data_IF_206443020433
#
_entry.id   IF_206443020433
#
_cell.length_a   1.000
_cell.length_b   1.000
_cell.length_c   1.000
_cell.angle_alpha   90.00
_cell.angle_beta   90.00
_cell.angle_gamma   90.00
#
_symmetry.space_group_name_H-M   'P 1'
#
loop_
_entity.id
_entity.type
_entity.pdbx_description
1 polymer ?
#
# COMPACT_ATOMS: atom_id res chain seq x y z
N UNK A 1 43.18 -2.51 -10.02
CA UNK A 1 42.15 -1.17 -10.51
C UNK A 1 42.05 -0.12 -9.63
N UNK A 2 41.72 0.96 -10.60
CA UNK A 2 41.48 2.18 -9.79
C UNK A 2 39.98 2.07 -9.04
N UNK A 3 39.69 2.69 -8.26
CA UNK A 3 38.33 2.78 -7.02
C UNK A 3 37.44 3.20 -7.79
N UNK A 4 37.30 4.25 -8.83
CA UNK A 4 36.62 5.02 -9.11
C UNK A 4 36.62 3.89 -10.72
N UNK A 5 37.59 3.49 -11.21
CA UNK A 5 36.57 2.87 -12.25
C UNK A 5 36.40 1.57 -11.92
N UNK A 6 36.65 0.88 -10.48
CA UNK A 6 36.17 -0.54 -10.09
C UNK A 6 34.30 -0.02 -10.23
N UNK A 7 33.90 0.99 -9.01
CA UNK A 7 32.81 1.03 -8.86
C UNK A 7 31.97 1.24 -10.13
N UNK A 8 32.35 2.35 -10.85
CA UNK A 8 31.27 2.27 -12.36
C UNK A 8 31.36 0.77 -13.10
N UNK A 9 32.39 0.22 -12.93
CA UNK A 9 31.93 -1.04 -13.52
C UNK A 9 30.75 -1.65 -12.93
N UNK A 10 30.83 -1.85 -11.65
CA UNK A 10 30.17 -3.28 -10.74
C UNK A 10 28.58 -2.52 -10.97
N UNK A 11 28.42 -0.72 -11.06
CA UNK A 11 27.21 -0.36 -11.18
C UNK A 11 26.73 -0.30 -12.60
N UNK A 12 26.89 -0.17 -13.56
CA UNK A 12 26.94 -0.70 -15.09
C UNK A 12 26.80 -1.78 -15.18
N UNK A 13 27.29 -2.84 -14.41
CA UNK A 13 26.80 -4.28 -14.65
C UNK A 13 25.88 -4.83 -13.89
N UNK A 14 26.03 -4.26 -12.57
CA UNK A 14 24.43 -4.51 -12.13
C UNK A 14 23.42 -3.90 -12.57
N UNK A 15 23.14 -2.85 -13.24
CA UNK A 15 22.20 -1.62 -13.70
C UNK A 15 21.81 -2.89 -15.35
N UNK A 16 23.06 -3.16 -15.85
CA UNK A 16 22.47 -4.33 -17.19
C UNK A 16 21.63 -5.32 -16.85
N UNK A 17 22.14 -6.06 -15.55
CA UNK A 17 21.69 -7.71 -15.37
C UNK A 17 20.31 -7.42 -14.75
N UNK A 18 19.81 -5.94 -14.07
CA UNK A 18 18.62 -5.89 -13.48
C UNK A 18 17.16 -6.39 -14.36
N UNK A 19 16.05 -6.91 -14.12
CA UNK A 19 15.28 -7.02 -14.89
C UNK A 19 14.14 -5.56 -15.36
N UNK A 20 13.53 -5.30 -16.49
CA UNK A 20 12.82 -4.22 -16.90
C UNK A 20 12.49 -3.41 -16.14
N UNK A 21 11.51 -3.57 -15.52
CA UNK A 21 10.58 -3.32 -14.33
C UNK A 21 11.54 -2.67 -13.43
N UNK A 22 12.74 -2.96 -12.58
CA UNK A 22 13.45 -2.61 -11.71
C UNK A 22 14.11 -1.03 -12.47
N UNK A 23 14.62 -1.39 -13.81
CA UNK A 23 15.52 -0.58 -14.66
C UNK A 23 14.12 0.80 -14.67
N UNK A 24 13.31 0.23 -14.75
CA UNK A 24 12.27 1.86 -14.95
C UNK A 24 12.16 2.18 -13.96
N UNK A 25 12.02 1.64 -12.98
CA UNK A 25 11.72 2.19 -11.43
C UNK A 25 13.23 3.58 -11.20
N UNK A 26 14.34 2.83 -11.85
CA UNK A 26 15.56 3.62 -11.35
C UNK A 26 15.73 4.71 -12.67
N UNK A 27 15.15 4.68 -13.47
CA UNK A 27 15.18 5.34 -14.63
C UNK A 27 14.06 6.38 -14.13
N UNK A 28 12.67 6.76 -13.04
CA UNK A 28 12.18 7.85 -13.00
C UNK A 28 12.74 8.61 -12.37
N UNK A 29 13.76 8.17 -11.66
CA UNK A 29 14.75 9.00 -10.19
C UNK A 29 13.57 9.63 -9.20
N UNK A 30 12.51 8.92 -8.79
CA UNK A 30 12.15 8.83 -7.76
C UNK A 30 12.26 8.08 -6.45
N UNK A 31 13.09 7.19 -7.10
CA UNK A 31 13.41 5.92 -6.11
C UNK A 31 14.87 6.23 -5.35
N UNK A 32 15.14 6.04 -4.20
CA UNK A 32 16.66 5.92 -3.74
C UNK A 32 16.77 4.14 -3.70
N UNK A 33 17.90 3.76 -4.49
CA UNK A 33 18.63 3.04 -4.30
C UNK A 33 19.63 2.65 -3.61
N UNK A 34 19.59 1.68 -2.31
CA UNK A 34 20.57 1.01 -1.42
C UNK A 34 20.79 -0.18 -2.34
N UNK A 35 22.17 -0.31 -1.86
CA UNK A 35 22.69 -1.31 -2.03
C UNK A 35 23.41 -2.30 -0.51
N UNK A 36 23.26 -3.34 -0.85
CA UNK A 36 22.92 -4.22 0.61
C UNK A 36 24.52 -5.05 0.22
N UNK A 37 25.46 -4.96 1.25
CA UNK A 37 26.67 -6.03 1.21
C UNK A 37 27.33 -5.70 0.00
N UNK A 38 27.49 -4.33 -1.05
CA UNK A 38 28.30 -4.12 -1.83
C UNK A 38 29.33 -2.97 -1.01
N UNK A 39 30.73 -3.94 -1.24
CA UNK A 39 32.05 -3.27 -0.67
C UNK A 39 33.39 -3.39 -1.28
N UNK A 40 34.24 -2.38 -1.54
CA UNK A 40 35.64 -2.36 -2.25
C UNK A 40 36.44 -2.67 -1.42
N UNK A 41 37.58 -3.17 -1.36
CA UNK A 41 38.83 -3.64 -0.84
C UNK A 41 39.74 -2.83 -1.11
N UNK A 42 40.55 -1.71 -0.25
CA UNK A 42 42.04 -1.23 -0.53
C UNK A 42 43.01 -2.50 -0.89
N UNK A 43 43.85 -2.13 -1.69
CA UNK A 43 44.87 -3.42 -2.17
C UNK A 43 45.53 -3.08 -0.85
N UNK A 44 46.30 -2.15 -0.50
CA UNK A 44 47.59 -1.91 0.39
C UNK A 44 47.22 -2.07 1.80
N UNK A 45 46.26 -2.06 1.93
CA UNK A 45 45.70 -1.65 3.22
C UNK A 45 44.57 -2.84 3.68
N UNK A 46 44.00 -3.59 2.99
CA UNK A 46 42.93 -4.54 3.23
C UNK A 46 41.88 -3.83 4.14
N UNK A 47 41.67 -2.45 3.84
CA UNK A 47 40.57 -1.55 4.33
C UNK A 47 38.79 -2.03 3.61
N UNK A 48 38.39 -2.54 4.07
CA UNK A 48 36.98 -2.91 3.57
C UNK A 48 35.84 -1.30 3.75
N UNK A 49 35.83 -0.82 2.46
CA UNK A 49 35.00 0.38 2.28
C UNK A 49 33.35 0.25 1.89
N UNK A 50 32.53 -0.33 2.48
CA UNK A 50 31.08 -0.26 2.25
C UNK A 50 30.69 0.59 1.24
N UNK A 51 29.73 0.46 0.58
CA UNK A 51 29.44 1.72 -0.23
C UNK A 51 27.26 1.07 0.10
N UNK A 52 26.57 2.19 0.45
CA UNK A 52 25.01 1.91 1.03
C UNK A 52 23.94 2.53 -0.04
N UNK A 53 24.76 3.72 -0.80
CA UNK A 53 23.81 4.64 -1.47
C UNK A 53 24.76 5.02 -2.80
N UNK A 54 23.98 5.28 -3.78
CA UNK A 54 24.66 5.64 -5.23
C UNK A 54 25.47 6.85 -4.60
N UNK A 55 25.38 7.88 -3.65
CA UNK A 55 25.90 9.13 -3.41
C UNK A 55 27.40 8.51 -2.71
N UNK A 56 27.55 7.40 -1.95
CA UNK A 56 28.46 6.45 -1.32
C UNK A 56 29.65 6.59 -2.75
N UNK A 57 28.71 6.09 -3.61
CA UNK A 57 29.52 5.65 -4.93
C UNK A 57 30.56 6.79 -5.35
N UNK A 58 29.69 7.87 -5.41
CA UNK A 58 29.82 8.83 -6.15
C UNK A 58 31.13 9.65 -5.49
N UNK A 59 31.05 9.80 -4.10
CA UNK A 59 32.32 10.52 -3.46
C UNK A 59 33.21 9.60 -2.98
N UNK A 60 32.93 8.40 -3.53
CA UNK A 60 34.32 7.17 -3.05
C UNK A 60 35.75 7.91 -3.46
N UNK A 61 36.58 8.14 -2.33
CA UNK A 61 37.83 8.51 -3.09
C UNK A 61 39.00 7.69 -3.79
N UNK A 62 39.34 7.93 -4.76
CA UNK A 62 40.05 7.60 -5.69
C UNK A 62 41.42 6.82 -4.84
N UNK A 63 41.69 5.72 -5.01
CA UNK A 63 42.74 4.52 -4.52
C UNK A 63 42.71 3.27 -5.24
N UNK A 64 44.01 2.52 -5.13
CA UNK A 64 44.20 0.90 -5.46
C UNK A 64 43.33 -0.08 -4.89
N UNK A 65 42.32 -0.52 -5.74
CA UNK A 65 41.26 -1.30 -4.93
C UNK A 65 41.36 -2.79 -5.56
N UNK A 66 41.80 -3.79 -4.40
CA UNK A 66 41.68 -5.26 -5.24
C UNK A 66 40.13 -5.44 -6.09
N UNK A 67 40.62 -6.28 -7.41
CA UNK A 67 39.50 -7.26 -8.07
C UNK A 67 39.03 -8.39 -7.46
N UNK A 68 37.87 -8.14 -7.42
CA UNK A 68 36.88 -9.35 -7.01
C UNK A 68 36.05 -9.48 -8.51
N UNK A 69 35.15 -10.98 -7.67
CA UNK A 69 34.03 -11.41 -8.32
C UNK A 69 33.06 -10.73 -7.55
N UNK A 70 32.09 -10.10 -8.12
CA UNK A 70 30.76 -9.80 -7.79
C UNK A 70 29.70 -10.09 -7.97
N UNK A 71 28.62 -10.28 -7.33
CA UNK A 71 27.32 -11.14 -7.62
C UNK A 71 26.25 -10.60 -7.32
N UNK A 72 25.59 -10.37 -8.08
CA UNK A 72 24.04 -9.94 -8.04
C UNK A 72 23.06 -10.63 -7.63
N UNK A 73 22.91 -11.03 -6.08
CA UNK A 73 22.13 -12.34 -5.92
C UNK A 73 20.34 -11.49 -5.87
N UNK A 74 19.73 -10.68 -5.77
CA UNK A 74 18.53 -10.06 -5.56
C UNK A 74 18.41 -8.83 -5.83
N UNK A 75 17.12 -8.44 -6.51
CA UNK A 75 16.29 -7.49 -6.20
C UNK A 75 15.18 -7.23 -5.22
N UNK A 76 14.84 -5.99 -4.51
CA UNK A 76 14.12 -5.87 -3.39
C UNK A 76 13.22 -4.84 -3.86
N UNK A 77 11.90 -5.19 -3.99
CA UNK A 77 11.10 -4.03 -4.09
C UNK A 77 10.21 -4.27 -3.23
N UNK A 78 10.24 -4.96 -1.99
CA UNK A 78 9.22 -4.87 -0.30
C UNK A 78 9.13 -3.37 -0.12
N UNK A 79 10.00 -2.81 -0.19
CA UNK A 79 10.03 -1.19 -0.06
C UNK A 79 9.80 0.09 -1.13
N UNK A 80 8.99 -0.29 -1.94
CA UNK A 80 8.25 0.25 -3.56
C UNK A 80 7.75 1.48 -2.92
N UNK A 81 6.54 1.46 -2.23
CA UNK A 81 6.14 2.35 -2.01
C UNK A 81 6.76 3.85 -0.80
N UNK A 82 7.49 3.07 -0.43
CA UNK A 82 8.41 4.44 0.46
C UNK A 82 9.79 4.80 -0.66
N UNK A 83 9.84 4.71 -1.65
CA UNK A 83 10.42 4.69 -2.73
C UNK A 83 12.08 4.76 -2.65
N UNK A 84 11.66 3.06 -2.42
CA UNK A 84 13.04 2.38 -1.84
C UNK A 84 13.22 1.03 -3.16
N UNK A 85 14.28 1.16 -3.50
CA UNK A 85 15.12 -0.28 -4.09
C UNK A 85 16.38 -0.82 -3.38
N UNK A 86 16.00 -2.02 -2.80
CA UNK A 86 17.03 -2.73 -2.11
C UNK A 86 18.00 -3.77 -3.41
N UNK A 87 19.01 -3.10 -3.61
CA UNK A 87 19.92 -4.28 -4.58
C UNK A 87 20.84 -5.01 -3.56
N UNK A 88 20.94 -6.33 -3.76
CA UNK A 88 21.66 -6.93 -2.75
C UNK A 88 23.02 -7.62 -4.05
N UNK A 89 24.44 -7.26 -3.68
CA UNK A 89 25.62 -7.77 -3.94
C UNK A 89 26.47 -8.20 -2.87
N UNK A 90 27.37 -9.27 -3.62
CA UNK A 90 28.22 -9.65 -2.44
C UNK A 90 29.44 -9.82 -3.32
N UNK A 91 30.35 -10.21 -2.83
CA UNK A 91 31.75 -10.66 -3.58
C UNK A 91 32.43 -11.32 -2.93
N UNK A 92 33.21 -11.86 -3.71
CA UNK A 92 34.75 -12.69 -3.13
C UNK A 92 35.67 -12.84 -4.04
N UNK A 93 37.21 -12.81 -3.14
CA UNK A 93 37.83 -13.88 -3.94
C UNK A 93 38.27 -13.59 -5.52
N UNK A 94 38.94 -13.14 -6.22
CA UNK A 94 39.10 -13.54 -7.52
C UNK A 94 40.36 -13.92 -7.99
N UNK A 95 40.80 -15.00 -8.48
CA UNK A 95 42.42 -14.53 -9.20
C UNK A 95 43.06 -14.49 -10.59
N UNK A 96 41.42 -13.94 -11.19
CA UNK A 96 41.69 -13.64 -12.53
C UNK A 96 40.89 -12.11 -13.01
N UNK A 97 41.13 -11.31 -11.91
CA UNK A 97 40.71 -9.99 -11.90
C UNK A 97 39.43 -9.57 -11.72
N UNK A 98 38.56 -8.68 -12.11
CA UNK A 98 37.45 -8.50 -11.79
C UNK A 98 36.30 -9.28 -13.04
N UNK A 99 35.34 -10.10 -12.18
CA UNK A 99 34.06 -11.14 -12.33
C UNK A 99 32.51 -10.13 -12.06
N UNK A 100 32.30 -10.34 -12.74
CA UNK A 100 30.57 -10.14 -12.69
C UNK A 100 29.64 -11.06 -13.07
N UNK A 101 28.75 -11.94 -12.45
CA UNK A 101 27.62 -12.97 -12.28
C UNK A 101 26.26 -12.24 -11.52
N UNK A 102 25.48 -12.86 -12.17
CA UNK A 102 24.75 -13.31 -11.44
C UNK A 102 23.95 -14.55 -10.98
N UNK A 103 23.84 -14.36 -9.92
CA UNK A 103 23.36 -15.58 -9.21
C UNK A 103 23.01 -16.47 -9.82
N UNK A 104 22.65 -17.91 -9.94
CA UNK A 104 21.72 -18.72 -10.33
C UNK A 104 20.35 -19.17 -9.15
N UNK A 105 20.12 -18.14 -8.35
CA UNK A 105 19.21 -18.21 -7.28
C UNK A 105 18.56 -16.81 -7.80
N UNK A 106 18.64 -16.15 -8.80
CA UNK A 106 18.33 -14.65 -8.94
C UNK A 106 17.15 -14.38 -8.86
N UNK A 107 16.26 -13.74 -7.81
CA UNK A 107 14.85 -13.23 -7.57
C UNK A 107 14.63 -11.48 -7.68
N UNK A 108 13.48 -10.92 -8.12
CA UNK A 108 13.19 -9.93 -7.77
C UNK A 108 12.45 -9.98 -6.78
N UNK A 109 12.14 -9.51 -5.59
CA UNK A 109 11.44 -9.44 -5.02
C UNK A 109 10.01 -8.75 -4.83
N UNK A 110 9.22 -8.67 -5.37
CA UNK A 110 7.79 -7.89 -5.74
C UNK A 110 7.49 -7.33 -4.57
N UNK A 111 6.58 -6.40 -4.37
CA UNK A 111 6.17 -6.09 -2.89
C UNK A 111 5.05 -7.15 -2.44
N UNK A 112 5.60 -7.34 -1.47
CA UNK A 112 4.51 -8.37 -0.03
C UNK A 112 3.50 -7.74 0.15
N UNK A 113 2.32 -6.85 -0.42
CA UNK A 113 1.33 -6.36 0.23
C UNK A 113 0.32 -7.33 -0.41
N UNK A 114 -0.53 -8.36 0.42
CA UNK A 114 -1.16 -9.17 -0.22
C UNK A 114 -2.18 -8.09 -0.53
N UNK A 115 -2.59 -7.89 -1.79
CA UNK A 115 -3.47 -7.13 -2.78
C UNK A 115 -4.31 -7.79 -3.73
N UNK A 116 -5.50 -7.91 -3.23
CA UNK A 116 -6.59 -8.68 -3.84
C UNK A 116 -6.50 -8.17 -5.26
N UNK A 117 -7.23 -8.75 -6.55
CA UNK A 117 -7.33 -8.40 -7.81
C UNK A 117 -8.36 -7.14 -8.15
N UNK A 118 -9.64 -7.30 -7.04
CA UNK A 118 -10.52 -5.99 -6.69
C UNK A 118 -9.20 -4.86 -6.45
N UNK A 119 -8.50 -4.74 -5.40
CA UNK A 119 -7.81 -3.56 -4.61
C UNK A 119 -6.90 -2.95 -5.83
N UNK A 120 -6.15 -4.23 -7.04
CA UNK A 120 -5.54 -4.00 -7.50
C UNK A 120 -6.35 -2.82 -9.10
N UNK A 121 -7.33 -3.61 -9.38
CA UNK A 121 -8.06 -2.98 -10.36
C UNK A 121 -8.57 -1.55 -10.03
N UNK A 122 -9.03 -1.44 -8.83
CA UNK A 122 -9.23 0.09 -8.48
C UNK A 122 -8.28 1.04 -7.99
N UNK A 123 -7.16 1.01 -7.55
CA UNK A 123 -5.74 1.93 -7.97
C UNK A 123 -5.76 2.06 -9.32
N UNK A 124 -6.37 1.13 -10.03
CA UNK A 124 -5.31 1.51 -11.88
C UNK A 124 -6.51 2.17 -12.07
N UNK A 125 -8.24 2.31 -11.66
CA UNK A 125 -8.91 2.86 -11.91
C UNK A 125 -8.79 4.67 -11.23
N UNK A 126 -8.42 4.51 -10.40
CA UNK A 126 -8.06 5.94 -9.50
C UNK A 126 -6.86 6.56 -10.26
N UNK A 127 -5.77 5.69 -10.30
CA UNK A 127 -4.75 6.36 -10.99
C UNK A 127 -4.94 7.12 -12.98
N UNK A 128 -6.05 6.33 -13.27
CA UNK A 128 -6.30 6.69 -14.89
C UNK A 128 -7.57 7.55 -14.97
N UNK A 129 -8.24 8.03 -13.54
CA UNK A 129 -9.38 9.17 -13.72
C UNK A 129 -8.04 10.45 -14.02
N UNK A 130 -9.28 11.47 -15.48
CA UNK A 130 -8.94 12.76 -15.54
C UNK A 130 -9.35 13.56 -14.23
N UNK A 131 -9.35 14.72 -13.98
CA UNK A 131 -9.82 15.72 -13.05
C UNK A 131 -11.20 15.93 -13.59
N UNK A 132 -11.52 15.90 -14.54
CA UNK A 132 -13.25 16.34 -14.57
C UNK A 132 -14.19 14.61 -14.31
N UNK A 133 -13.32 13.54 -14.75
CA UNK A 133 -13.72 12.51 -13.90
C UNK A 133 -13.82 12.04 -12.53
N UNK A 134 -12.65 12.92 -12.14
CA UNK A 134 -12.36 12.58 -10.28
C UNK A 134 -13.42 14.05 -9.74
N UNK A 135 -13.80 15.22 -10.38
CA UNK A 135 -14.83 16.06 -9.93
C UNK A 135 -15.96 15.52 -9.79
N UNK A 136 -16.46 14.85 -10.89
CA UNK A 136 -17.64 14.47 -11.07
C UNK A 136 -17.72 12.57 -9.97
N UNK A 137 -17.05 12.19 -9.57
CA UNK A 137 -16.93 10.92 -8.60
C UNK A 137 -16.90 11.80 -7.08
N UNK A 138 -16.26 12.75 -7.43
CA UNK A 138 -16.59 13.28 -5.56
C UNK A 138 -17.87 14.44 -5.41
N UNK A 139 -18.76 14.86 -6.90
CA UNK A 139 -19.95 15.55 -6.35
C UNK A 139 -21.03 14.03 -6.41
N UNK A 140 -21.19 12.81 -7.03
CA UNK A 140 -21.80 11.52 -6.97
C UNK A 140 -21.44 11.30 -5.46
N UNK A 141 -20.28 11.16 -4.44
CA UNK A 141 -20.18 10.60 -3.46
C UNK A 141 -20.91 11.68 -2.41
N UNK A 142 -20.74 13.10 -2.70
CA UNK A 142 -20.66 13.98 -1.93
C UNK A 142 -22.58 14.24 -1.62
N UNK A 143 -23.25 13.98 -3.04
CA UNK A 143 -24.75 13.80 -3.02
C UNK A 143 -25.08 12.70 -2.10
N UNK A 144 -24.22 11.50 -1.98
CA UNK A 144 -24.74 10.53 -1.33
C UNK A 144 -24.77 10.52 0.41
N UNK A 145 -23.26 11.40 0.76
CA UNK A 145 -22.98 11.64 1.89
C UNK A 145 -24.05 12.65 2.82
N UNK A 146 -24.50 13.68 1.60
CA UNK A 146 -25.37 15.01 2.21
C UNK A 146 -26.77 14.39 2.95
N UNK A 147 -27.33 13.03 1.99
CA UNK A 147 -28.27 12.55 2.01
C UNK A 147 -28.29 11.34 3.24
N UNK A 148 -27.65 10.93 3.52
CA UNK A 148 -27.11 9.74 4.03
C UNK A 148 -27.19 10.78 6.03
N UNK A 149 -26.04 11.91 6.00
CA UNK A 149 -26.06 12.69 7.15
C UNK A 149 -27.76 13.08 7.63
N UNK A 150 -28.41 14.00 6.25
CA UNK A 150 -29.58 13.93 6.86
C UNK A 150 -30.85 12.60 7.37
N UNK A 151 -30.72 11.76 6.73
CA UNK A 151 -31.13 10.61 7.48
C UNK A 151 -30.52 9.64 8.69
N UNK A 152 -29.45 10.17 9.06
CA UNK A 152 -28.81 9.51 10.33
C UNK A 152 -29.09 11.32 11.87
N UNK A 153 -29.28 12.09 11.22
CA UNK A 153 -29.80 13.22 12.07
C UNK A 153 -30.89 12.61 12.88
N UNK A 154 -32.15 11.98 11.57
CA UNK A 154 -33.35 11.60 12.00
C UNK A 154 -33.20 10.94 13.07
N UNK A 155 -32.42 9.76 13.12
CA UNK A 155 -31.87 8.84 14.38
C UNK A 155 -32.16 9.78 15.89
N UNK A 156 -33.23 8.77 16.90
CA UNK A 156 -33.30 9.44 18.28
C UNK A 156 -31.63 9.38 18.42
N UNK A 157 -30.89 10.35 19.95
CA UNK A 157 -30.06 10.50 19.93
C UNK A 157 -28.81 11.26 19.00
N UNK A 158 -28.66 11.16 17.38
CA UNK A 158 -28.06 11.88 16.70
C UNK A 158 -28.56 13.33 16.01
N UNK A 159 -29.24 13.72 16.99
CA UNK A 159 -29.49 15.40 16.36
C UNK A 159 -28.97 16.39 16.42
N UNK A 160 -27.81 15.95 17.80
CA UNK A 160 -26.94 16.85 18.13
C UNK A 160 -25.43 16.64 17.82
N UNK A 161 -25.37 15.66 16.87
CA UNK A 161 -24.21 14.58 16.87
C UNK A 161 -23.30 15.66 15.66
N UNK A 162 -22.30 16.42 15.59
CA UNK A 162 -21.72 16.96 14.89
C UNK A 162 -20.69 16.32 14.01
N UNK A 163 -20.89 16.07 12.89
CA UNK A 163 -20.15 14.93 12.21
C UNK A 163 -20.01 15.34 10.94
N UNK A 164 -19.05 15.24 10.09
CA UNK A 164 -18.49 15.57 8.69
C UNK A 164 -17.90 14.27 7.97
N UNK A 165 -18.17 14.23 6.75
CA UNK A 165 -17.52 13.19 6.34
C UNK A 165 -16.73 13.66 4.94
N UNK A 166 -15.49 13.23 4.59
CA UNK A 166 -15.28 13.65 3.77
C UNK A 166 -14.14 12.14 2.44
N UNK A 167 -13.95 12.56 1.35
CA UNK A 167 -13.11 11.43 0.94
C UNK A 167 -11.19 12.14 0.98
N UNK A 168 -11.00 10.65 1.74
CA UNK A 168 -9.42 11.27 1.68
C UNK A 168 -8.60 10.86 0.32
N UNK A 169 -8.83 12.14 -0.58
CA UNK A 169 -7.53 12.08 -1.73
C UNK A 169 -6.20 11.89 -1.78
N UNK A 170 -5.75 12.17 -0.67
CA UNK A 170 -4.11 12.00 -0.30
C UNK A 170 -3.66 10.65 0.42
N UNK A 171 -4.51 10.02 1.01
CA UNK A 171 -4.43 8.53 1.59
C UNK A 171 -3.80 7.62 0.41
N UNK A 172 -2.53 6.89 1.05
CA UNK A 172 -2.21 5.05 1.17
C UNK A 172 -2.76 4.51 0.30
N UNK A 173 -2.96 4.20 -1.19
CA UNK A 173 -4.01 3.85 -1.83
C UNK A 173 -3.74 2.22 -1.60
N UNK A 174 -3.06 1.68 -0.90
CA UNK A 174 -2.48 0.39 -0.42
C UNK A 174 -2.72 0.33 1.00
N UNK A 175 -3.21 0.76 1.62
CA UNK A 175 -4.07 0.46 2.66
C UNK A 175 -5.17 1.11 2.76
N UNK A 176 -6.54 -0.40 2.88
CA UNK A 176 -7.75 0.56 2.85
C UNK A 176 -7.54 0.26 4.68
N UNK A 177 -8.49 1.68 4.64
CA UNK A 177 -8.65 1.92 6.15
C UNK A 177 -9.49 3.22 6.30
N UNK A 178 -10.23 3.44 6.95
CA UNK A 178 -11.05 4.75 7.06
C UNK A 178 -10.11 5.94 8.19
N UNK A 179 -10.31 7.03 8.30
CA UNK A 179 -9.53 7.65 9.67
C UNK A 179 -11.06 8.09 10.26
N UNK A 180 -10.89 7.91 11.48
CA UNK A 180 -12.22 8.85 12.12
C UNK A 180 -11.27 9.70 13.27
N UNK A 181 -11.36 10.69 13.13
CA UNK A 181 -10.84 11.63 13.81
C UNK A 181 -11.95 12.82 14.83
N UNK A 182 -11.54 12.96 15.89
CA UNK A 182 -12.21 13.41 16.98
C UNK A 182 -12.12 14.54 17.80
N UNK A 183 -12.76 15.95 17.08
CA UNK A 183 -12.10 17.29 17.62
C UNK A 183 -13.15 17.42 18.62
N UNK A 184 -12.96 18.23 19.65
CA UNK A 184 -13.78 18.13 21.00
C UNK A 184 -15.21 18.30 20.51
N UNK A 185 -15.63 18.62 19.76
CA UNK A 185 -17.36 19.09 19.22
C UNK A 185 -17.47 18.21 17.86
N UNK A 186 -16.91 17.75 17.79
CA UNK A 186 -16.94 17.17 15.96
C UNK A 186 -16.25 15.94 15.81
N UNK A 187 -16.98 14.58 15.27
CA UNK A 187 -16.35 14.02 14.71
C UNK A 187 -15.80 13.65 12.60
N UNK A 188 -14.71 13.88 12.11
CA UNK A 188 -14.40 13.86 10.67
C UNK A 188 -14.29 12.35 10.80
N UNK A 189 -14.50 11.99 9.74
CA UNK A 189 -14.50 10.90 8.62
C UNK A 189 -13.85 11.17 7.39
N UNK A 190 -12.90 10.25 7.50
CA UNK A 190 -12.09 10.52 6.16
C UNK A 190 -12.22 8.85 5.34
N UNK A 191 -12.91 8.91 4.51
CA UNK A 191 -13.30 7.76 3.54
C UNK A 191 -12.30 7.61 2.62
N UNK A 192 -11.94 6.23 2.95
CA UNK A 192 -10.56 6.01 1.63
C UNK A 192 -11.49 5.90 0.60
N UNK A 193 -10.36 6.82 -0.30
CA UNK A 193 -10.66 7.01 -2.23
C UNK A 193 -11.13 5.96 -2.88
N UNK A 194 -10.43 4.80 -2.56
CA UNK A 194 -11.44 3.56 -3.57
C UNK A 194 -12.94 3.16 -3.47
N UNK A 195 -13.41 3.55 -2.25
CA UNK A 195 -14.45 3.78 -2.02
C UNK A 195 -15.79 4.36 -2.96
N UNK A 196 -14.75 5.28 -3.97
CA UNK A 196 -15.46 6.21 -4.84
C UNK A 196 -16.00 5.60 -5.93
N UNK A 197 -15.62 4.08 -6.08
CA UNK A 197 -15.73 3.38 -7.21
C UNK A 197 -16.62 2.24 -6.43
N UNK A 198 -17.15 2.19 -5.30
CA UNK A 198 -18.40 1.64 -4.76
C UNK A 198 -19.67 2.04 -5.10
N UNK A 199 -20.52 1.20 -4.51
CA UNK A 199 -22.20 1.76 -5.54
C UNK A 199 -22.44 2.55 -3.83
N UNK A 200 -23.85 2.83 -4.00
CA UNK A 200 -24.22 3.88 -3.05
C UNK A 200 -24.66 3.18 -1.74
N UNK A 201 -24.87 1.68 -1.84
CA UNK A 201 -25.71 1.05 -0.30
C UNK A 201 -23.90 1.21 0.38
N UNK A 202 -22.77 0.39 -0.15
CA UNK A 202 -21.70 0.67 0.61
C UNK A 202 -20.82 1.56 1.14
N UNK A 203 -21.61 2.39 0.10
CA UNK A 203 -20.81 4.58 0.91
C UNK A 203 -21.93 4.21 1.94
N UNK A 204 -23.29 4.29 2.04
CA UNK A 204 -24.28 4.13 3.38
C UNK A 204 -23.57 2.95 4.55
N UNK A 205 -23.56 2.01 3.78
CA UNK A 205 -23.09 1.45 5.19
C UNK A 205 -21.35 1.40 5.74
N UNK A 206 -20.51 1.98 4.81
CA UNK A 206 -19.43 2.32 5.62
C UNK A 206 -19.65 3.69 6.35
N UNK A 207 -20.12 4.75 6.42
CA UNK A 207 -20.75 5.67 7.13
C UNK A 207 -21.53 4.96 8.22
N UNK A 208 -22.76 4.42 8.08
CA UNK A 208 -23.17 3.40 9.33
C UNK A 208 -22.18 2.96 9.87
N UNK A 209 -20.99 2.36 9.83
CA UNK A 209 -20.42 1.63 10.15
C UNK A 209 -19.55 2.22 11.16
N UNK A 210 -18.76 3.26 10.65
CA UNK A 210 -17.88 4.07 11.53
C UNK A 210 -18.65 5.10 12.58
N UNK A 211 -19.76 5.53 12.43
CA UNK A 211 -20.91 5.85 13.08
C UNK A 211 -21.63 4.56 14.29
N UNK A 212 -21.71 3.90 13.76
CA UNK A 212 -21.99 2.64 14.72
C UNK A 212 -22.06 2.80 15.87
N UNK A 213 -20.15 3.25 16.08
CA UNK A 213 -19.64 3.56 17.85
C UNK A 213 -20.10 4.36 18.37
N UNK A 214 -20.55 4.88 18.00
CA UNK A 214 -21.52 6.60 18.71
C UNK A 214 -22.99 6.38 18.81
N UNK A 215 -23.74 5.82 18.58
CA UNK A 215 -25.20 5.49 18.36
C UNK A 215 -25.18 3.44 17.86
N UNK A 216 -25.85 2.88 18.69
CA UNK A 216 -25.91 1.22 18.72
C UNK A 216 -27.19 1.16 18.30
N UNK A 217 -28.07 1.90 18.24
CA UNK A 217 -29.33 2.61 16.96
C UNK A 217 -29.04 2.19 15.69
N UNK A 218 -27.98 2.81 15.43
CA UNK A 218 -27.44 2.96 13.71
C UNK A 218 -27.20 1.40 13.31
N UNK A 219 -26.64 0.56 14.10
CA UNK A 219 -26.49 -0.52 13.64
C UNK A 219 -27.77 -1.60 13.66
N UNK A 220 -28.91 -1.05 14.98
CA UNK A 220 -30.12 -1.65 14.36
C UNK A 220 -30.96 -1.64 13.09
N UNK A 221 -30.98 -0.22 12.48
CA UNK A 221 -31.58 0.41 11.70
C UNK A 221 -30.54 -0.34 9.94
N UNK A 222 -29.27 -0.07 10.43
CA UNK A 222 -28.59 0.08 9.01
C UNK A 222 -27.62 -1.28 8.92
N UNK A 223 -28.10 -2.40 9.20
CA UNK A 223 -27.00 -3.46 9.47
C UNK A 223 -27.13 -4.15 7.92
N UNK A 224 -28.35 -3.79 6.84
CA UNK A 224 -27.83 -4.50 6.01
C UNK A 224 -27.25 -4.19 4.85
N UNK A 225 -27.10 -2.39 5.20
CA UNK A 225 -26.06 -1.38 4.30
C UNK A 225 -24.18 -1.92 5.09
N UNK A 226 -24.49 -2.19 6.10
CA UNK A 226 -22.75 -2.38 7.14
C UNK A 226 -22.91 -3.70 6.13
N UNK A 227 -23.42 -4.72 6.27
CA UNK A 227 -23.09 -5.66 5.72
C UNK A 227 -22.56 -5.93 4.27
N UNK A 228 -23.46 -4.78 3.33
CA UNK A 228 -22.75 -5.19 1.82
C UNK A 228 -21.22 -4.07 2.08
N UNK A 229 -20.94 -3.18 3.01
CA UNK A 229 -19.47 -2.87 3.52
C UNK A 229 -18.31 -3.67 3.59
N UNK A 230 -19.21 -4.81 4.59
CA UNK A 230 -17.97 -5.95 4.60
C UNK A 230 -17.95 -6.84 3.97
N UNK A 231 -19.00 -7.01 3.11
CA UNK A 231 -19.07 -7.42 1.70
C UNK A 231 -17.88 -6.82 0.87
N UNK A 232 -17.61 -5.50 0.41
CA UNK A 232 -16.76 -5.18 -0.14
C UNK A 232 -15.06 -4.96 0.89
N UNK A 233 -15.37 -4.63 1.72
CA UNK A 233 -14.53 -4.63 2.60
C UNK A 233 -13.67 -6.14 2.55
N UNK A 234 -14.79 -7.09 2.49
CA UNK A 234 -13.70 -8.20 1.95
C UNK A 234 -12.90 -8.32 1.00
N UNK A 235 -13.54 -8.15 -0.73
CA UNK A 235 -13.17 -8.06 -1.60
C UNK A 235 -11.58 -7.48 -1.76
N UNK A 236 -11.78 -6.03 -1.19
CA UNK A 236 -10.33 -5.07 -1.18
C UNK A 236 -9.16 -5.77 -0.15
N UNK A 237 -9.73 -6.32 1.10
CA UNK A 237 -8.46 -6.34 2.05
C UNK A 237 -8.50 -8.25 2.26
N UNK A 238 -9.34 -8.82 1.52
CA UNK A 238 -9.55 -10.66 1.86
C UNK A 238 -9.83 -10.88 3.61
N UNK A 239 -10.06 -9.54 4.19
CA UNK A 239 -10.34 -9.45 5.22
C UNK A 239 -11.83 -9.55 5.98
N UNK A 240 -12.19 -9.69 7.59
CA UNK A 240 -13.66 -9.76 7.73
C UNK A 240 -13.29 -8.35 8.91
N UNK A 241 -14.60 -7.72 9.18
CA UNK A 241 -14.67 -7.11 9.81
C UNK A 241 -15.53 -7.51 11.15
N UNK A 242 -14.89 -7.14 11.95
CA UNK A 242 -15.57 -7.52 13.88
C UNK A 242 -16.94 -7.28 14.16
N UNK A 243 -17.48 -6.57 13.35
CA UNK A 243 -19.10 -5.44 13.06
C UNK A 243 -20.08 -7.02 12.94
N UNK A 244 -19.91 -8.00 11.87
CA UNK A 244 -20.26 -8.98 11.28
C UNK A 244 -21.05 -9.54 12.70
N UNK A 245 -20.28 -10.07 13.87
CA UNK A 245 -20.84 -11.04 15.42
C UNK A 245 -21.78 -9.78 15.81
N UNK A 246 -22.22 -8.78 15.75
CA UNK A 246 -22.88 -8.03 16.14
C UNK A 246 -23.99 -7.78 15.37
N UNK A 247 -23.76 -7.90 13.80
CA UNK A 247 -24.63 -8.18 13.10
C UNK A 247 -25.23 -8.97 12.98
N UNK A 248 -24.77 -10.41 13.20
CA UNK A 248 -25.63 -11.74 13.51
C UNK A 248 -26.51 -11.77 14.60
N UNK A 249 -25.95 -11.09 15.38
CA UNK A 249 -27.08 -11.16 16.79
C UNK A 249 -28.62 -10.53 16.50
N UNK A 250 -27.91 -9.33 16.02
CA UNK A 250 -29.71 -8.61 15.62
C UNK A 250 -30.30 -9.47 14.85
N UNK A 251 -29.76 -9.48 13.46
CA UNK A 251 -30.14 -10.50 12.40
C UNK A 251 -31.03 -12.10 13.15
N UNK A 252 -30.67 -12.38 13.92
CA UNK A 252 -31.14 -13.76 14.67
C UNK A 252 -31.95 -13.42 15.82
N UNK A 253 -32.27 -12.35 16.83
CA UNK A 253 -33.50 -11.69 17.17
C UNK A 253 -34.57 -11.48 16.42
N UNK A 254 -34.14 -10.34 14.75
CA UNK A 254 -34.97 -10.22 14.47
C UNK A 254 -35.92 -11.21 13.12
N UNK A 255 -34.89 -12.93 13.37
CA UNK A 255 -35.75 -13.85 12.23
C UNK A 255 -35.45 -13.34 10.79
N UNK A 256 -33.97 -12.98 10.39
CA UNK A 256 -33.68 -12.20 9.12
C UNK A 256 -32.81 -13.35 8.30
N UNK A 257 -33.21 -13.92 8.43
CA UNK A 257 -32.82 -15.04 7.44
C UNK A 257 -31.69 -15.00 6.28
N UNK A 258 -32.59 -13.74 5.29
CA UNK A 258 -31.27 -13.09 4.02
C UNK A 258 -29.95 -12.83 4.85
N UNK A 259 -29.99 -11.56 5.99
CA UNK A 259 -28.71 -11.31 6.83
C UNK A 259 -28.00 -12.21 7.24
N UNK A 260 -28.78 -13.22 7.77
CA UNK A 260 -27.68 -14.32 8.10
C UNK A 260 -27.10 -15.33 6.82
N UNK A 261 -27.74 -14.88 6.11
CA UNK A 261 -27.08 -16.26 4.90
C UNK A 261 -26.10 -15.49 3.86
N UNK A 262 -26.27 -13.91 3.93
CA UNK A 262 -25.10 -13.22 3.71
C UNK A 262 -23.88 -13.11 4.48
N UNK A 263 -23.89 -13.30 5.61
CA UNK A 263 -22.69 -13.19 6.79
C UNK A 263 -21.98 -14.37 6.25
N UNK A 264 -23.08 -15.17 6.41
CA UNK A 264 -22.06 -16.17 6.57
C UNK A 264 -21.62 -17.03 4.84
N UNK A 265 -21.96 -16.23 3.86
CA UNK A 265 -21.08 -16.17 2.80
C UNK A 265 -19.74 -15.50 2.75
N UNK A 266 -19.74 -14.00 3.23
CA UNK A 266 -18.58 -13.60 3.63
C UNK A 266 -17.88 -13.55 4.73
N UNK A 267 -17.75 -14.88 5.47
CA UNK A 267 -17.06 -15.59 6.48
C UNK A 267 -17.00 -17.09 5.82
N UNK A 268 -17.34 -17.42 5.05
CA UNK A 268 -16.85 -18.54 4.14
C UNK A 268 -17.28 -19.69 4.52
N UNK A 269 -18.77 -19.67 5.76
CA UNK A 269 -19.32 -20.95 6.34
C UNK A 269 -20.61 -21.30 5.64
#
# INVERSE_FOLDING_TARGET
>A
MDSKKLIKKILIDTYKNLDEYSKDLIRSCDFEVIFKDLYIIEKNTGKKKTLEHLEDCESLLSFEAQERKYILKKVNLDNYFKNIIEIFISSEASENGYIFKVDENYKVIMPSKFMTYEHRERILEWTELSEEELDKKLEDFYEIVDKEIENLKKLDGMEYYNFVIYADVFMDLDVIENIVERDSDMTIIWIHPLYLFSSEIVIRGIIAYELSSYNKKIIEKYYREIIEYCKEYKKLSNKNLNILKKIRDIALKSNDKEAINLINEIEGM
#
